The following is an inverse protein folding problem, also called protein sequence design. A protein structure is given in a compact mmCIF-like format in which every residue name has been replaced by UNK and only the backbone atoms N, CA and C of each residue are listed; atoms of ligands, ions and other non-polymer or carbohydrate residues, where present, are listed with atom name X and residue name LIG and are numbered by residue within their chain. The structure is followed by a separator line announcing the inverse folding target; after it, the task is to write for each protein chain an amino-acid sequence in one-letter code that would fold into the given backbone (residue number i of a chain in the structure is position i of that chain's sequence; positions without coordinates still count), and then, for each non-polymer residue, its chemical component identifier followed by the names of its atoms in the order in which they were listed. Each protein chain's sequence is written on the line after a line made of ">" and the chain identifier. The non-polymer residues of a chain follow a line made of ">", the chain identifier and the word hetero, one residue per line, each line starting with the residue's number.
data_IF_612714197686
#
_entry.id   IF_612714197686
#
_cell.length_a   1.000
_cell.length_b   1.000
_cell.length_c   1.000
_cell.angle_alpha   90.00
_cell.angle_beta   90.00
_cell.angle_gamma   90.00
#
_symmetry.space_group_name_H-M   'P 1'
#
loop_
_entity.id
_entity.type
_entity.pdbx_description
1 polymer ?
#
# COMPACT_ATOMS: atom_id res chain seq x y z
N UNK A 1 -13.18 -14.98 33.67
CA UNK A 1 -13.56 -13.64 32.80
C UNK A 1 -12.01 -12.55 33.06
N UNK A 2 -11.86 -12.55 31.86
CA UNK A 2 -10.70 -11.67 31.65
C UNK A 2 -10.68 -10.15 32.11
N UNK A 3 -9.68 -9.42 32.99
CA UNK A 3 -9.79 -8.34 33.46
C UNK A 3 -10.44 -7.05 32.40
N UNK A 4 -10.87 -6.31 32.84
CA UNK A 4 -11.58 -5.13 31.99
C UNK A 4 -10.41 -4.49 31.24
N UNK A 5 -9.11 -4.16 31.71
CA UNK A 5 -8.13 -4.33 30.91
C UNK A 5 -7.91 -4.62 29.58
N UNK A 6 -7.84 -5.59 29.46
CA UNK A 6 -7.28 -6.53 28.78
C UNK A 6 -8.32 -6.25 27.40
N UNK A 7 -9.36 -5.85 27.38
CA UNK A 7 -10.56 -5.83 26.70
C UNK A 7 -10.38 -4.43 25.86
N UNK A 8 -9.85 -3.31 26.49
CA UNK A 8 -9.26 -1.92 25.68
C UNK A 8 -8.06 -2.05 24.64
N UNK A 9 -7.03 -2.93 25.48
CA UNK A 9 -6.08 -3.45 24.27
C UNK A 9 -6.30 -3.78 23.56
N UNK A 10 -6.90 -5.00 23.12
CA UNK A 10 -7.75 -6.04 22.05
C UNK A 10 -8.49 -4.83 21.22
N UNK A 11 -9.45 -4.01 21.72
CA UNK A 11 -9.81 -2.99 20.92
C UNK A 11 -9.13 -2.00 20.01
N UNK A 12 -8.18 -1.39 20.86
CA UNK A 12 -7.12 -0.70 20.47
C UNK A 12 -6.14 -1.07 19.13
N UNK A 13 -5.98 -2.59 19.27
CA UNK A 13 -4.94 -3.29 18.44
C UNK A 13 -5.84 -3.92 17.54
N UNK A 14 -6.50 -3.94 17.46
CA UNK A 14 -7.82 -4.57 16.41
C UNK A 14 -8.35 -3.85 15.76
N UNK A 15 -8.27 -2.64 16.09
CA UNK A 15 -9.33 -1.42 15.47
C UNK A 15 -7.80 -0.55 15.04
N UNK A 16 -7.21 -1.52 14.01
CA UNK A 16 -6.47 -0.61 12.68
C UNK A 16 -6.61 -0.55 11.37
N UNK A 17 -6.33 0.43 10.47
CA UNK A 17 -6.15 -0.14 9.35
C UNK A 17 -5.23 -0.99 8.56
N UNK A 18 -5.24 -1.93 8.12
CA UNK A 18 -3.81 -2.30 7.54
C UNK A 18 -3.53 -1.94 5.81
N UNK A 19 -2.95 -1.36 5.31
CA UNK A 19 -2.27 -1.30 3.93
C UNK A 19 -0.95 -2.13 3.15
N UNK A 20 -1.44 -3.03 2.93
CA UNK A 20 -0.71 -4.05 2.16
C UNK A 20 -0.09 -3.50 0.83
N UNK A 21 1.20 -3.65 0.94
CA UNK A 21 2.30 -3.50 -0.61
C UNK A 21 2.78 -4.12 -1.07
N UNK A 22 2.31 -4.40 -2.49
CA UNK A 22 3.04 -5.52 -3.47
C UNK A 22 3.37 -4.61 -4.58
N UNK A 23 4.26 -5.27 -5.55
CA UNK A 23 4.91 -5.06 -6.25
C UNK A 23 4.66 -5.75 -7.45
N UNK A 24 5.14 -7.13 -7.47
CA UNK A 24 4.95 -7.92 -9.27
C UNK A 24 3.92 -9.14 -8.81
N UNK A 25 3.29 -9.55 -9.44
CA UNK A 25 1.99 -10.31 -8.78
C UNK A 25 2.65 -11.54 -10.17
N UNK A 26 3.91 -12.34 -10.20
CA UNK A 26 4.21 -13.30 -11.05
C UNK A 26 5.32 -14.51 -10.74
N UNK A 27 5.62 -15.63 -11.99
CA UNK A 27 6.29 -16.90 -11.43
C UNK A 27 7.96 -16.30 -12.10
N UNK A 28 7.98 -14.74 -12.81
CA UNK A 28 8.71 -14.76 -13.78
C UNK A 28 9.85 -14.10 -13.49
N UNK A 29 11.25 -13.98 -13.47
CA UNK A 29 12.21 -13.03 -13.37
C UNK A 29 12.03 -12.61 -11.40
N UNK A 30 11.72 -13.32 -10.67
CA UNK A 30 11.28 -13.60 -9.67
C UNK A 30 12.63 -12.32 -8.37
N UNK A 31 12.26 -11.65 -7.79
CA UNK A 31 12.85 -10.82 -6.94
C UNK A 31 12.37 -11.09 -5.37
N UNK A 32 12.73 -10.80 -4.09
CA UNK A 32 12.25 -10.66 -2.84
C UNK A 32 10.50 -9.86 -2.83
N UNK A 33 10.36 -8.74 -3.83
CA UNK A 33 8.60 -8.38 -3.97
C UNK A 33 7.98 -9.15 -4.75
N UNK A 34 8.75 -10.32 -5.73
CA UNK A 34 8.05 -10.53 -6.57
C UNK A 34 6.77 -12.14 -5.51
N UNK A 35 5.72 -11.72 -5.81
CA UNK A 35 4.65 -12.76 -5.22
C UNK A 35 4.07 -13.66 -6.32
N UNK A 36 3.96 -15.38 -5.81
CA UNK A 36 3.48 -16.30 -7.22
C UNK A 36 2.04 -15.69 -7.34
N UNK A 37 1.35 -16.10 -8.46
CA UNK A 37 -0.56 -15.54 -8.23
C UNK A 37 -1.17 -16.55 -7.84
N UNK A 38 -0.13 -17.32 -7.40
CA UNK A 38 -0.80 -18.57 -6.80
C UNK A 38 -0.96 -18.46 -5.11
N UNK A 39 0.44 -17.87 -4.57
CA UNK A 39 0.48 -17.35 -3.00
C UNK A 39 -0.45 -16.04 -3.04
N UNK A 40 -0.79 -15.27 -4.20
CA UNK A 40 -1.58 -14.12 -4.13
C UNK A 40 -3.15 -14.27 -3.81
N UNK A 41 -3.05 -15.13 -4.57
CA UNK A 41 -4.86 -16.02 -4.90
C UNK A 41 -5.14 -16.62 -3.28
N UNK A 42 -4.13 -17.39 -2.59
CA UNK A 42 -4.54 -18.19 -1.51
C UNK A 42 -4.70 -16.67 -0.07
N UNK A 43 -3.79 -15.92 -0.61
CA UNK A 43 -3.90 -14.49 0.47
C UNK A 43 -5.08 -14.05 0.71
N UNK A 44 -5.87 -13.47 -0.73
CA UNK A 44 -6.75 -12.90 -1.41
C UNK A 44 -8.13 -13.85 -0.84
N UNK A 45 -8.12 -15.16 -0.87
CA UNK A 45 -8.95 -15.78 -0.56
C UNK A 45 -9.06 -16.05 0.99
N UNK A 46 -7.96 -16.27 1.33
CA UNK A 46 -7.91 -15.80 3.11
C UNK A 46 -8.45 -14.82 3.68
N UNK A 47 -8.56 -13.59 3.02
CA UNK A 47 -9.29 -12.28 3.36
C UNK A 47 -10.54 -12.56 3.38
N UNK A 48 -11.23 -12.61 1.84
CA UNK A 48 -12.44 -13.32 1.33
C UNK A 48 -12.78 -14.08 2.90
N UNK A 49 -12.82 -14.99 3.26
CA UNK A 49 -13.10 -16.37 3.81
C UNK A 49 -13.04 -16.04 5.24
N UNK A 50 -12.27 -14.63 5.68
CA UNK A 50 -12.07 -14.31 7.29
C UNK A 50 -13.21 -13.26 7.54
N UNK A 51 -13.73 -12.79 6.59
CA UNK A 51 -14.33 -11.20 6.43
C UNK A 51 -13.58 -9.97 6.58
N UNK A 52 -12.85 -9.80 6.11
CA UNK A 52 -12.19 -8.90 5.74
C UNK A 52 -12.79 -8.07 4.89
N UNK A 53 -12.77 -6.78 4.37
CA UNK A 53 -13.42 -5.60 3.75
C UNK A 53 -11.99 -5.66 3.30
N UNK A 54 -11.95 -5.16 2.04
CA UNK A 54 -10.56 -4.73 0.92
C UNK A 54 -11.42 -3.43 0.52
N UNK A 55 -10.65 -2.46 1.00
CA UNK A 55 -11.15 -1.10 0.30
C UNK A 55 -10.22 -0.49 -0.12
N UNK A 56 -10.32 1.04 -1.22
CA UNK A 56 -9.11 2.29 -1.76
C UNK A 56 -8.33 2.55 -0.64
N UNK A 57 -7.35 3.24 -1.11
CA UNK A 57 -6.89 4.59 -0.36
C UNK A 57 -7.33 5.62 0.09
N UNK A 58 -8.35 5.75 -0.83
CA UNK A 58 -9.62 6.88 -0.42
C UNK A 58 -10.54 6.48 0.36
N UNK A 59 -11.04 5.47 0.29
CA UNK A 59 -11.93 5.15 1.59
C UNK A 59 -11.61 4.99 2.82
N UNK A 60 -10.24 4.07 2.86
CA UNK A 60 -9.22 4.20 3.83
C UNK A 60 -9.04 5.48 4.94
N UNK A 61 -8.96 6.58 3.93
CA UNK A 61 -8.96 8.09 4.07
C UNK A 61 -10.11 8.61 4.80
N UNK A 62 -11.27 8.22 3.60
CA UNK A 62 -12.43 8.73 4.46
C UNK A 62 -12.83 8.49 6.07
N UNK A 63 -12.43 6.89 6.30
CA UNK A 63 -12.56 6.09 7.24
C UNK A 63 -11.54 6.22 8.77
N UNK A 64 -10.47 6.46 8.23
CA UNK A 64 -10.03 7.10 9.42
C UNK A 64 -10.23 8.63 9.77
N UNK A 65 -10.38 9.26 9.02
CA UNK A 65 -10.81 10.96 9.26
C UNK A 65 -12.07 10.82 10.08
N UNK A 66 -12.64 10.07 9.34
CA UNK A 66 -14.07 9.97 10.43
C UNK A 66 -14.14 9.40 11.58
N UNK A 67 -13.27 8.74 11.71
CA UNK A 67 -13.00 8.20 13.36
C UNK A 67 -13.92 6.63 13.00
N UNK A 68 -14.05 6.11 12.05
CA UNK A 68 -14.80 4.80 12.11
C UNK A 68 -14.54 3.79 12.71
N UNK A 69 -14.95 2.48 12.78
CA UNK A 69 -14.63 1.15 13.25
C UNK A 69 -13.50 1.04 11.29
N UNK A 70 -12.32 0.34 12.31
CA UNK A 70 -11.04 -0.10 11.34
C UNK A 70 -11.21 -1.59 11.72
N UNK A 71 -11.80 -2.54 12.46
CA UNK A 71 -11.68 -3.96 12.57
C UNK A 71 -11.67 -4.37 10.95
N UNK A 72 -10.47 -5.47 10.82
CA UNK A 72 -10.74 -6.02 9.35
C UNK A 72 -10.60 -5.40 8.03
N UNK A 73 -10.87 -4.15 8.11
CA UNK A 73 -10.46 -3.12 6.94
C UNK A 73 -8.77 -3.36 6.07
N UNK A 74 -8.71 -3.39 5.39
CA UNK A 74 -7.16 -3.57 4.63
C UNK A 74 -7.47 -2.89 3.46
N UNK A 75 -6.53 -2.20 2.87
CA UNK A 75 -6.27 -1.63 1.80
C UNK A 75 -5.06 -2.25 0.93
N UNK A 76 -5.41 -2.61 -0.36
CA UNK A 76 -4.48 -3.42 -0.65
C UNK A 76 -3.58 -1.90 -1.67
N UNK A 77 -2.09 -2.26 -2.21
CA UNK A 77 -1.62 -0.98 -2.91
C UNK A 77 -0.25 -1.97 -3.98
N UNK A 78 -0.56 -1.72 -4.92
CA UNK A 78 0.80 -2.26 -6.21
C UNK A 78 1.55 -0.94 -6.55
N UNK A 79 2.99 -0.75 -6.14
CA UNK A 79 3.91 -0.01 -6.41
C UNK A 79 4.15 -0.70 -7.98
N UNK A 80 5.12 0.81 -8.82
CA UNK A 80 5.44 0.91 -10.10
C UNK A 80 4.50 0.37 -11.30
N UNK A 81 3.44 -0.04 -11.22
CA UNK A 81 2.48 -0.32 -12.36
C UNK A 81 2.92 -1.02 -13.58
N UNK A 82 3.38 -2.31 -12.59
CA UNK A 82 3.70 -3.62 -13.31
C UNK A 82 2.64 -4.18 -14.44
N UNK A 83 2.19 -4.82 -15.34
CA UNK A 83 1.72 -5.24 -16.51
C UNK A 83 0.99 -6.30 -15.67
N UNK A 84 1.84 -6.76 -14.67
CA UNK A 84 1.43 -8.51 -14.27
C UNK A 84 0.56 -8.01 -12.84
N UNK A 85 0.00 -7.04 -12.97
CA UNK A 85 -1.40 -6.33 -12.32
C UNK A 85 -2.36 -7.02 -12.81
N UNK A 86 -2.59 -6.43 -14.15
CA UNK A 86 -3.45 -6.36 -14.91
C UNK A 86 -3.95 -8.47 -15.48
N UNK A 87 -2.68 -8.74 -15.91
CA UNK A 87 -3.04 -10.03 -16.19
C UNK A 87 -3.07 -11.29 -15.03
N UNK A 88 -2.55 -11.08 -13.78
CA UNK A 88 -2.62 -11.90 -12.51
C UNK A 88 -2.84 -11.57 -11.32
N UNK A 89 -2.79 -10.37 -11.10
CA UNK A 89 -4.01 -9.68 -9.64
C UNK A 89 -5.35 -9.19 -10.08
N UNK A 90 -5.27 -8.61 -11.22
CA UNK A 90 -7.13 -7.75 -10.79
C UNK A 90 -7.79 -8.87 -11.53
N UNK A 91 -7.61 -10.15 -12.19
CA UNK A 91 -8.57 -11.61 -12.15
C UNK A 91 -9.08 -11.58 -10.99
N UNK A 92 -8.38 -12.12 -10.24
CA UNK A 92 -8.30 -12.32 -8.53
C UNK A 92 -9.26 -11.58 -8.13
N UNK A 93 -9.02 -9.98 -8.27
CA UNK A 93 -9.67 -9.51 -7.20
C UNK A 93 -10.90 -9.05 -7.46
N UNK A 94 -11.40 -9.01 -8.73
CA UNK A 94 -12.17 -8.54 -9.37
C UNK A 94 -13.12 -9.97 -8.74
N UNK A 95 -12.70 -10.88 -8.81
CA UNK A 95 -13.57 -12.51 -8.51
C UNK A 95 -14.17 -11.92 -7.02
N UNK A 96 -13.23 -11.44 -6.31
CA UNK A 96 -13.38 -11.16 -4.89
C UNK A 96 -14.03 -10.08 -4.51
N UNK A 97 -14.42 -9.28 -5.77
CA UNK A 97 -14.73 -7.65 -4.99
C UNK A 97 -14.24 -7.16 -4.64
N UNK A 98 -12.99 -7.22 -4.90
CA UNK A 98 -11.71 -6.59 -3.84
C UNK A 98 -11.01 -5.07 -4.66
N UNK A 99 -11.26 -4.24 -3.66
CA UNK A 99 -10.32 -2.37 -4.61
C UNK A 99 -8.86 -2.97 -4.24
N UNK A 100 -8.60 -2.46 -5.03
CA UNK A 100 -6.54 -1.75 -5.15
C UNK A 100 -6.57 -0.16 -5.27
N UNK A 101 -4.91 -0.27 -4.98
CA UNK A 101 -4.53 1.04 -5.34
C UNK A 101 -3.25 0.68 -5.96
N UNK A 102 -3.18 1.41 -7.31
CA UNK A 102 -1.82 1.28 -8.15
C UNK A 102 -1.12 2.58 -8.11
N UNK A 103 0.07 2.62 -7.78
CA UNK A 103 0.97 3.55 -8.00
C UNK A 103 1.94 3.67 -9.09
N UNK A 104 2.16 4.65 -10.08
CA UNK A 104 1.96 4.84 -11.27
C UNK A 104 3.21 5.66 -11.64
N UNK A 105 5.03 4.69 -11.89
CA UNK A 105 5.82 5.94 -12.33
C UNK A 105 5.30 6.65 -13.69
N UNK A 106 4.85 7.82 -13.85
CA UNK A 106 3.73 8.07 -14.53
C UNK A 106 5.03 8.70 -15.87
N UNK A 107 6.24 8.72 -15.64
CA UNK A 107 6.64 8.47 -16.91
C UNK A 107 7.56 7.62 -17.99
N UNK A 108 6.79 6.51 -17.17
CA UNK A 108 7.54 5.31 -17.96
C UNK A 108 6.28 4.13 -18.44
N UNK A 109 4.53 5.04 -18.31
CA UNK A 109 3.61 4.19 -18.83
C UNK A 109 3.48 3.77 -19.92
N UNK A 110 3.44 2.59 -20.69
CA UNK A 110 3.64 1.84 -21.42
C UNK A 110 5.21 1.76 -22.24
N UNK A 111 5.79 1.69 -20.73
CA UNK A 111 7.88 1.02 -21.15
C UNK A 111 7.82 0.06 -20.44
N UNK A 112 9.09 0.43 -19.82
CA UNK A 112 9.70 -0.80 -19.06
C UNK A 112 10.61 -0.20 -17.61
N UNK A 113 10.26 -1.17 -16.54
CA UNK A 113 10.69 -0.49 -15.34
C UNK A 113 12.60 -0.76 -15.35
N UNK A 114 12.76 0.52 -15.25
CA UNK A 114 14.00 0.16 -16.06
C UNK A 114 15.17 0.59 -14.69
N UNK A 115 14.18 0.79 -13.66
CA UNK A 115 14.90 0.67 -12.07
C UNK A 115 15.19 -0.59 -10.96
N UNK A 116 14.57 -1.55 -12.43
CA UNK A 116 14.36 -2.99 -11.79
C UNK A 116 16.06 -3.22 -11.80
N UNK A 117 16.28 -4.02 -10.22
CA UNK A 117 17.43 -5.08 -10.22
C UNK A 117 17.49 -5.73 -10.97
N UNK A 118 16.39 -6.92 -11.24
CA UNK A 118 16.64 -8.10 -11.64
C UNK A 118 16.31 -8.45 -13.32
N UNK A 119 15.05 -7.25 -13.94
CA UNK A 119 14.54 -7.25 -15.23
C UNK A 119 14.21 -5.80 -15.70
N UNK A 120 14.86 -5.12 -16.43
CA UNK A 120 14.93 -4.19 -16.87
C UNK A 120 13.46 -4.17 -18.03
N UNK A 121 13.45 -5.27 -18.78
CA UNK A 121 12.37 -5.20 -19.48
C UNK A 121 10.75 -5.63 -18.68
N UNK A 122 11.03 -5.63 -17.83
CA UNK A 122 9.61 -6.03 -17.20
C UNK A 122 8.93 -4.70 -17.77
N UNK A 123 7.55 -5.22 -18.14
CA UNK A 123 6.73 -4.25 -19.02
C UNK A 123 5.65 -3.54 -17.96
N UNK A 124 5.22 -2.21 -18.08
CA UNK A 124 4.89 -1.50 -17.09
C UNK A 124 3.49 -0.96 -18.22
N UNK A 125 2.69 -0.97 -17.78
CA UNK A 125 0.89 -0.71 -17.72
C UNK A 125 0.65 0.43 -18.70
N UNK A 126 0.02 0.39 -19.80
CA UNK A 126 0.20 1.17 -20.93
C UNK A 126 -1.15 2.55 -20.45
N UNK A 127 -1.49 3.50 -21.52
CA UNK A 127 -2.64 4.38 -20.98
C UNK A 127 -3.71 3.87 -21.12
N UNK A 128 -4.29 3.02 -21.97
CA UNK A 128 -5.39 2.08 -22.42
C UNK A 128 -5.81 0.85 -21.05
N UNK A 129 -4.56 0.27 -20.64
CA UNK A 129 -4.83 -0.56 -19.60
C UNK A 129 -5.39 -0.18 -18.59
N UNK A 130 -4.41 0.95 -18.19
CA UNK A 130 -4.86 1.95 -16.87
C UNK A 130 -5.79 2.54 -17.22
N UNK A 131 -6.77 2.92 -17.82
CA UNK A 131 -7.97 3.54 -17.78
C UNK A 131 -9.25 2.23 -18.05
N UNK A 132 -8.21 1.25 -18.67
CA UNK A 132 -9.71 -0.34 -18.30
C UNK A 132 -9.44 -0.48 -16.92
N UNK A 133 -8.45 -0.69 -16.03
CA UNK A 133 -8.65 -1.16 -14.33
C UNK A 133 -9.40 -0.34 -14.16
N UNK A 134 -9.34 0.94 -14.12
CA UNK A 134 -9.82 2.48 -13.81
C UNK A 134 -11.48 1.84 -13.97
N UNK A 135 -11.93 2.01 -15.14
CA UNK A 135 -13.05 1.26 -15.22
C UNK A 135 -13.64 -0.20 -14.65
N UNK A 136 -12.41 -1.05 -13.84
CA UNK A 136 -12.85 -2.26 -13.34
C UNK A 136 -13.11 -1.60 -12.19
N UNK A 137 -13.25 -0.47 -11.40
CA UNK A 137 -12.62 0.14 -9.97
C UNK A 137 -11.69 -0.10 -8.93
N UNK A 138 -10.72 -0.25 -9.79
CA UNK A 138 -9.25 -0.06 -9.66
C UNK A 138 -9.10 1.45 -9.36
N UNK A 139 -8.26 1.70 -8.47
CA UNK A 139 -7.95 3.18 -8.19
C UNK A 139 -6.56 3.82 -8.44
N UNK A 140 -6.26 4.64 -9.51
CA UNK A 140 -4.60 5.14 -9.57
C UNK A 140 -3.87 6.05 -8.44
N UNK A 141 -2.74 5.54 -7.94
CA UNK A 141 -1.72 7.13 -7.91
C UNK A 141 -0.54 7.26 -8.27
N UNK A 142 0.04 8.26 -7.63
CA UNK A 142 1.40 8.60 -8.26
C UNK A 142 2.52 8.25 -7.58
N UNK A 143 3.22 7.50 -8.49
CA UNK A 143 4.82 7.15 -7.90
C UNK A 143 5.99 7.69 -8.96
N UNK A 144 5.71 9.12 -8.99
CA UNK A 144 6.76 9.98 -9.44
C UNK A 144 6.81 9.87 -10.76
N UNK A 145 7.69 10.66 -11.30
CA UNK A 145 7.62 10.47 -13.04
C UNK A 145 8.64 9.50 -13.12
N UNK A 146 10.20 9.56 -12.88
CA UNK A 146 10.82 8.76 -13.20
C UNK A 146 11.50 7.72 -12.18
N UNK A 147 10.60 7.76 -10.65
CA UNK A 147 10.89 6.77 -9.92
C UNK A 147 12.44 7.29 -9.16
N UNK A 148 12.68 8.76 -9.12
CA UNK A 148 13.95 8.62 -8.15
C UNK A 148 13.83 8.83 -6.83
N UNK A 149 15.31 8.42 -5.99
CA UNK A 149 15.03 8.68 -4.45
C UNK A 149 15.34 10.60 -4.58
N UNK A 150 14.25 10.64 -3.72
CA UNK A 150 13.23 11.84 -3.71
C UNK A 150 14.17 12.89 -2.66
N UNK A 151 15.25 12.55 -1.93
CA UNK A 151 15.60 12.98 -0.78
C UNK A 151 17.52 13.15 -1.80
N UNK A 152 17.61 12.86 -2.57
CA UNK A 152 19.07 13.05 -3.22
C UNK A 152 18.27 13.87 -4.27
N UNK A 153 17.19 14.64 -4.55
CA UNK A 153 17.13 15.77 -5.12
C UNK A 153 16.65 17.05 -4.40
N UNK A 154 17.19 18.21 -6.02
CA UNK A 154 17.12 19.75 -5.25
C UNK A 154 15.47 20.13 -5.08
N UNK A 155 15.40 21.07 -4.42
CA UNK A 155 13.83 21.42 -4.18
C UNK A 155 13.28 21.14 -5.63
N UNK A 156 13.65 21.99 -6.94
CA UNK A 156 12.95 22.22 -7.63
C UNK A 156 12.78 20.65 -8.87
N UNK A 157 13.87 20.12 -8.84
CA UNK A 157 13.26 18.79 -8.73
C UNK A 157 12.66 17.82 -8.21
N UNK A 158 12.77 18.22 -7.09
CA UNK A 158 11.28 16.96 -6.19
C UNK A 158 9.83 17.62 -6.82
N UNK A 159 9.49 19.31 -6.62
CA UNK A 159 8.52 19.84 -6.91
C UNK A 159 8.23 19.29 -8.35
N UNK A 160 9.15 19.75 -9.24
CA UNK A 160 8.64 18.44 -10.72
C UNK A 160 8.60 17.36 -10.57
N UNK A 161 9.06 16.61 -10.47
CA UNK A 161 8.85 15.40 -9.99
C UNK A 161 7.48 15.18 -9.55
N UNK A 162 6.68 15.36 -8.32
CA UNK A 162 5.73 15.36 -8.00
C UNK A 162 4.51 16.09 -8.30
N UNK A 163 4.48 17.55 -8.82
CA UNK A 163 3.51 17.87 -9.28
C UNK A 163 3.61 17.71 -10.73
N UNK A 164 4.35 17.18 -11.71
CA UNK A 164 3.44 16.74 -13.02
C UNK A 164 3.36 14.73 -12.91
N UNK A 165 3.53 14.20 -12.39
CA UNK A 165 3.27 13.09 -11.86
C UNK A 165 1.57 13.06 -11.55
N UNK A 166 1.56 13.84 -10.55
CA UNK A 166 -0.02 14.07 -9.81
C UNK A 166 -0.80 14.56 -11.38
N UNK A 167 -0.59 15.60 -11.49
CA UNK A 167 -0.97 16.05 -12.89
C UNK A 167 -1.04 15.19 -14.20
N UNK A 168 0.04 13.91 -13.93
CA UNK A 168 -0.69 13.05 -14.77
C UNK A 168 -1.82 11.69 -14.49
N UNK A 169 -1.78 11.74 -13.23
CA UNK A 169 -2.54 10.97 -13.14
C UNK A 169 -3.83 11.55 -12.98
N UNK A 170 -3.91 12.92 -12.85
CA UNK A 170 -5.56 13.38 -12.64
C UNK A 170 -5.58 13.84 -13.93
N UNK A 171 -4.96 13.10 -15.01
CA UNK A 171 -4.99 13.46 -16.90
C UNK A 171 -5.81 12.04 -16.74
N UNK A 172 -5.37 11.02 -16.00
CA UNK A 172 -6.37 9.60 -16.14
C UNK A 172 -7.34 9.39 -15.58
N UNK A 173 -8.07 10.95 -15.20
CA UNK A 173 -9.19 10.89 -14.60
C UNK A 173 -8.96 10.96 -12.69
N UNK A 174 -8.33 10.35 -12.30
CA UNK A 174 -8.17 10.40 -10.65
C UNK A 174 -8.60 11.71 -10.04
N UNK A 175 -9.58 11.83 -9.62
CA UNK A 175 -9.80 12.93 -8.48
C UNK A 175 -8.89 12.61 -6.94
N UNK A 176 -8.98 11.53 -6.38
CA UNK A 176 -8.15 11.46 -5.47
C UNK A 176 -7.27 10.72 -6.00
N UNK A 177 -5.87 11.21 -5.25
CA UNK A 177 -4.85 10.97 -5.94
C UNK A 177 -3.81 10.59 -4.74
N UNK A 178 -3.81 9.69 -4.29
CA UNK A 178 -2.45 9.17 -3.08
C UNK A 178 -1.39 9.14 -3.93
N UNK A 179 -0.02 9.31 -2.99
CA UNK A 179 1.32 9.14 -3.67
C UNK A 179 1.66 7.95 -2.41
N UNK A 180 2.97 7.48 -3.27
CA UNK A 180 3.80 6.48 -2.74
C UNK A 180 5.11 6.75 -3.12
N UNK A 181 5.77 6.73 -1.89
CA UNK A 181 7.37 7.63 -1.82
C UNK A 181 8.30 6.51 -2.51
N UNK A 182 9.17 6.60 -3.76
CA UNK A 182 9.96 5.81 -4.21
C UNK A 182 11.11 5.05 -3.16
N UNK A 183 11.26 4.03 -2.90
CA UNK A 183 12.01 3.25 -2.13
C UNK A 183 11.68 3.40 -0.15
N UNK A 184 10.78 4.24 -0.18
CA UNK A 184 10.33 4.43 0.90
C UNK A 184 11.31 5.84 1.43
N UNK A 185 12.01 6.03 0.83
CA UNK A 185 13.08 7.16 1.57
C UNK A 185 12.27 8.61 1.67
N UNK A 186 12.02 8.98 2.82
CA UNK A 186 12.10 10.49 3.11
C UNK A 186 12.16 10.94 4.57
N UNK A 187 12.20 12.20 4.44
CA UNK A 187 12.49 13.35 5.21
C UNK A 187 11.37 14.32 5.24
N UNK A 188 10.86 14.79 6.06
CA UNK A 188 10.32 16.02 6.94
C UNK A 188 9.69 17.01 5.36
N UNK A 189 11.16 17.25 4.75
CA UNK A 189 11.26 17.94 3.15
C UNK A 189 9.96 17.27 2.84
N UNK A 190 10.36 16.27 2.00
CA UNK A 190 9.57 15.09 0.75
C UNK A 190 8.22 15.66 1.10
N UNK A 191 7.93 15.11 2.71
CA UNK A 191 6.24 14.94 3.26
C UNK A 191 5.72 16.34 3.09
N UNK A 192 6.35 17.57 3.63
CA UNK A 192 5.78 18.79 3.17
C UNK A 192 5.68 19.56 1.81
N UNK A 193 6.90 18.71 0.99
CA UNK A 193 6.69 18.95 -0.75
C UNK A 193 5.41 18.03 -1.21
N UNK A 194 5.02 17.15 -0.79
CA UNK A 194 3.72 15.89 -0.88
C UNK A 194 2.64 16.79 -0.47
N UNK A 195 2.45 17.69 0.55
CA UNK A 195 1.17 18.28 1.20
C UNK A 195 0.81 19.22 -0.03
N UNK A 196 1.94 20.04 -0.32
CA UNK A 196 2.18 21.66 -1.10
C UNK A 196 1.73 21.06 -2.69
N UNK A 197 2.24 19.97 -3.05
CA UNK A 197 1.85 18.81 -4.54
C UNK A 197 0.29 18.74 -4.29
N UNK A 198 -0.24 19.04 -3.19
CA UNK A 198 -1.86 18.53 -3.33
C UNK A 198 -2.49 17.50 -3.38
N UNK A 199 -1.40 16.48 -2.99
CA UNK A 199 -1.98 14.74 -3.18
C UNK A 199 -2.54 15.01 -1.85
N UNK A 200 -3.55 13.92 -1.63
CA UNK A 200 -4.88 13.79 -0.88
C UNK A 200 -4.26 12.72 0.87
N UNK A 201 -3.63 12.00 0.06
CA UNK A 201 -2.57 10.73 1.59
C UNK A 201 -1.13 10.42 0.85
N UNK A 202 -0.41 10.09 1.67
CA UNK A 202 0.84 9.48 0.27
C UNK A 202 0.93 8.16 1.75
N UNK A 203 1.52 6.91 1.44
CA UNK A 203 2.03 5.97 1.94
C UNK A 203 3.72 5.60 2.03
N UNK A 204 3.82 4.97 3.01
CA UNK A 204 5.39 5.32 3.31
C UNK A 204 6.03 3.22 3.67
N UNK A 205 6.90 3.13 3.56
CA UNK A 205 7.63 1.54 3.56
C UNK A 205 7.50 1.55 5.34
N UNK A 206 6.97 0.53 6.10
CA UNK A 206 7.32 0.65 7.58
C UNK A 206 6.02 0.50 8.53
N UNK A 207 5.69 -0.40 9.20
CA UNK A 207 4.87 0.18 9.95
C UNK A 207 4.64 -1.63 10.98
N UNK A 208 4.81 -1.79 12.11
CA UNK A 208 4.43 -2.97 12.74
C UNK A 208 3.40 -2.71 13.46
N UNK A 209 2.72 -1.64 13.10
CA UNK A 209 1.44 -0.96 13.77
C UNK A 209 0.15 -0.41 12.72
N UNK A 210 -0.77 -0.98 12.29
CA UNK A 210 -1.52 -0.13 11.56
C UNK A 210 -2.06 0.60 11.68
N UNK A 211 -2.77 1.60 11.09
CA UNK A 211 -3.10 2.95 10.50
C UNK A 211 -4.57 3.49 11.92
N UNK A 212 -4.12 4.32 12.50
CA UNK A 212 -5.49 4.67 12.96
C UNK A 212 -5.27 6.63 12.53
N UNK A 213 -6.69 6.79 13.48
CA UNK A 213 -6.99 8.56 13.12
C UNK A 213 -5.57 9.57 13.32
N UNK A 214 -4.43 9.11 14.42
CA UNK A 214 -3.67 9.80 15.13
C UNK A 214 -2.38 9.70 13.81
N UNK A 215 -2.66 8.74 12.50
CA UNK A 215 -1.41 8.57 11.67
C UNK A 215 -1.73 10.21 10.55
N UNK A 216 -0.45 10.30 10.22
CA UNK A 216 0.10 11.61 9.37
C UNK A 216 -0.55 11.13 7.92
N UNK A 217 -1.46 11.70 7.24
CA UNK A 217 -2.10 11.58 6.22
C UNK A 217 -0.75 11.01 5.19
N UNK A 218 -0.01 11.84 4.99
CA UNK A 218 1.29 11.95 4.26
C UNK A 218 2.32 10.65 5.09
N UNK A 219 1.91 10.10 5.66
CA UNK A 219 3.27 9.13 6.31
C UNK A 219 2.16 7.44 6.67
N UNK A 220 0.96 7.35 5.76
CA UNK A 220 0.25 6.05 6.15
C UNK A 220 1.10 4.82 5.98
N UNK A 221 1.38 4.18 6.75
CA UNK A 221 2.28 2.88 7.19
C UNK A 221 1.89 1.86 6.53
N UNK A 222 2.64 1.36 5.66
CA UNK A 222 2.79 0.01 4.43
C UNK A 222 3.36 -1.38 5.13
N UNK A 223 2.38 -2.30 5.30
CA UNK A 223 3.25 -3.36 5.32
C UNK A 223 3.40 -4.28 4.08
N UNK A 224 5.30 -4.26 4.01
CA UNK A 224 5.91 -4.92 2.72
C UNK A 224 5.41 -6.67 3.25
N UNK A 225 4.60 -7.26 1.55
CA UNK A 225 4.46 -8.68 1.28
C UNK A 225 5.58 -8.72 0.38
N UNK A 226 6.22 -9.94 1.15
CA UNK A 226 8.02 -10.61 0.31
C UNK A 226 7.39 -12.38 0.11
N UNK A 227 8.24 -11.96 -0.98
CA UNK A 227 8.35 -13.71 -1.91
C UNK A 227 8.72 -15.02 -0.54
N UNK A 228 9.29 -14.41 0.62
CA UNK A 228 9.40 -15.45 1.45
C UNK A 228 8.71 -15.66 2.51
N UNK A 229 7.29 -14.50 2.12
CA UNK A 229 6.34 -14.86 3.44
C UNK A 229 5.74 -15.89 3.35
N UNK A 230 5.40 -16.95 3.74
CA UNK A 230 4.26 -18.16 3.97
C UNK A 230 2.86 -16.94 4.25
N UNK A 231 1.72 -18.21 3.64
CA UNK A 231 0.22 -17.88 3.75
C UNK A 231 0.56 -17.96 5.47
N UNK A 232 0.92 -18.73 6.37
CA UNK A 232 0.91 -19.04 7.64
C UNK A 232 1.58 -17.68 8.26
N UNK A 233 2.19 -16.82 7.58
CA UNK A 233 3.04 -15.51 8.39
C UNK A 233 2.21 -14.14 7.43
N UNK A 234 1.12 -14.53 6.70
CA UNK A 234 0.28 -13.30 5.69
C UNK A 234 -0.88 -13.17 6.95
N UNK A 235 -1.51 -14.69 7.20
CA UNK A 235 -2.46 -14.59 8.60
C UNK A 235 -2.25 -14.32 9.85
N UNK A 236 -1.04 -14.21 9.95
CA UNK A 236 -0.40 -13.48 11.38
C UNK A 236 -0.41 -12.04 11.04
N UNK A 237 0.17 -11.73 10.30
CA UNK A 237 0.20 -10.26 9.72
C UNK A 237 -1.17 -9.41 9.71
N UNK A 238 -2.16 -9.52 9.07
CA UNK A 238 -3.47 -9.41 8.84
C UNK A 238 -4.28 -9.38 9.83
N UNK A 239 -4.08 -10.08 11.33
CA UNK A 239 -4.53 -10.41 12.13
C UNK A 239 -3.61 -9.51 13.32
N UNK A 240 -2.58 -8.90 13.15
CA UNK A 240 -2.19 -8.22 14.03
C UNK A 240 -1.37 -8.85 15.14
N UNK A 241 -0.63 -9.73 14.76
CA UNK A 241 0.32 -11.10 15.96
C UNK A 241 1.40 -9.66 16.10
N UNK A 242 1.58 -8.67 15.73
CA UNK A 242 3.09 -8.01 16.30
C UNK A 242 2.68 -7.25 17.24
N UNK A 243 1.47 -6.26 17.03
CA UNK A 243 0.66 -5.39 17.67
C UNK A 243 0.51 -5.99 19.41
N UNK A 244 -0.11 -7.45 19.37
CA UNK A 244 0.02 -8.41 20.13
C UNK A 244 0.86 -8.84 21.39
N UNK A 245 2.19 -9.02 20.25
CA UNK A 245 3.52 -9.61 21.02
C UNK A 245 4.05 -8.62 21.56
N UNK A 246 4.08 -7.52 20.88
CA UNK A 246 5.01 -5.78 21.87
C UNK A 246 4.20 -5.91 22.71
N UNK A 247 3.06 -5.93 22.86
CA UNK A 247 1.78 -5.49 24.59
C UNK A 247 2.44 -5.84 25.19
N UNK A 248 2.20 -7.40 25.16
CA UNK A 248 2.27 -8.51 26.09
C UNK A 248 3.85 -8.68 27.04
N UNK A 249 4.85 -7.93 26.07
CA UNK A 249 6.32 -7.96 26.30
C UNK A 249 5.94 -6.95 27.24
N UNK A 250 5.70 -5.64 27.33
CA UNK A 250 5.40 -4.38 27.88
C UNK A 250 4.73 -4.24 29.27
N UNK A 251 3.71 -5.12 29.21
CA UNK A 251 2.54 -5.22 29.68
C UNK A 251 3.34 -6.05 31.13
N UNK A 252 4.20 -7.46 30.66
CA UNK A 252 5.07 -7.86 31.87
C UNK A 252 6.17 -6.87 32.20
N UNK A 253 6.46 -6.15 31.73
CA UNK A 253 7.60 -5.09 31.99
C UNK A 253 6.96 -4.53 33.11
N UNK A 254 5.73 -3.62 33.20
CA UNK A 254 5.34 -2.58 33.99
C UNK A 254 4.73 -3.31 35.20
N UNK A 255 4.57 -4.94 35.51
CA UNK A 255 4.11 -5.61 36.40
C UNK A 255 5.38 -5.91 37.03
N UNK A 256 6.05 -5.95 36.71
CA UNK A 256 7.50 -5.91 37.65
C UNK A 256 8.38 -4.93 38.05
N UNK A 257 7.80 -3.51 38.28
CA UNK A 257 7.80 -2.52 39.18
C UNK A 257 6.47 -2.16 39.80
#
# INVERSE_FOLDING_TARGET
>A
MLPPFFNIYNYVICNRLRILMYHRIADDSPDRLTISPKLFQQEMEYLAANGFHVISLQEARERLAANADLKKQIALTFDDGYLDFLTNAAPILRQLKFSATLFIVTGAIGSHAHWSSVDKRQRLLDKEQLLELRAQGFQLGSHTVTHPDLTAQSDSQLADELKRSRDAVCALGEMFVPFAYPGGSFTRRERDAVERARYDCAVIVGGRWGNGRETDRFLLKREPMLASDSLAWFKKRVNGYYEGHYLWARARRMKTR
#
